data_IF_432930502733
#
_entry.id   IF_432930502733
#
_cell.length_a   1.000
_cell.length_b   1.000
_cell.length_c   1.000
_cell.angle_alpha   90.00
_cell.angle_beta   90.00
_cell.angle_gamma   90.00
#
_symmetry.space_group_name_H-M   'P 1'
#
loop_
_entity.id
_entity.type
_entity.pdbx_description
1 polymer ?
#
# COMPACT_ATOMS: atom_id res chain seq x y z
N UNK A 1 -18.88 70.52 -43.55
CA UNK A 1 -19.46 69.64 -42.92
C UNK A 1 -18.39 68.18 -42.76
N UNK A 2 -17.61 68.15 -43.18
CA UNK A 2 -16.57 66.90 -43.23
C UNK A 2 -16.15 66.46 -41.66
N UNK A 3 -15.91 67.79 -41.15
CA UNK A 3 -15.22 68.09 -39.41
C UNK A 3 -15.87 67.31 -38.47
N UNK A 4 -16.96 67.30 -38.70
CA UNK A 4 -18.44 66.87 -37.69
C UNK A 4 -18.23 65.21 -37.86
N UNK A 5 -18.11 64.43 -39.16
CA UNK A 5 -18.18 63.01 -39.65
C UNK A 5 -16.94 62.70 -38.80
N UNK A 6 -15.50 63.25 -38.72
CA UNK A 6 -13.96 62.93 -38.46
C UNK A 6 -14.60 62.51 -36.77
N UNK A 7 -14.82 63.96 -36.11
CA UNK A 7 -14.59 63.95 -34.68
C UNK A 7 -15.93 63.03 -34.03
N UNK A 8 -16.93 62.68 -34.67
CA UNK A 8 -17.76 61.61 -34.03
C UNK A 8 -16.83 60.14 -34.04
N UNK A 9 -16.28 59.78 -35.16
CA UNK A 9 -15.20 58.44 -35.67
C UNK A 9 -13.88 58.63 -34.20
N UNK A 10 -13.58 59.50 -34.18
CA UNK A 10 -12.39 59.38 -33.35
C UNK A 10 -12.84 59.57 -31.53
N UNK A 11 -13.88 60.11 -31.53
CA UNK A 11 -14.23 60.29 -30.07
C UNK A 11 -15.55 59.19 -29.50
N UNK A 12 -15.92 58.47 -30.30
CA UNK A 12 -16.80 57.56 -30.52
C UNK A 12 -16.27 56.09 -30.63
N UNK A 13 -16.33 56.03 -31.76
CA UNK A 13 -15.79 54.76 -32.37
C UNK A 13 -14.33 54.42 -32.07
N UNK A 14 -13.20 54.91 -32.10
CA UNK A 14 -11.94 54.51 -31.51
C UNK A 14 -12.23 53.82 -29.58
N UNK A 15 -12.80 54.72 -28.65
CA UNK A 15 -12.80 54.08 -27.67
C UNK A 15 -13.99 52.95 -27.37
N UNK A 16 -14.69 53.03 -28.31
CA UNK A 16 -15.82 51.74 -28.49
C UNK A 16 -14.96 50.42 -28.65
N UNK A 17 -13.80 50.60 -29.60
CA UNK A 17 -13.41 49.49 -30.55
C UNK A 17 -11.82 49.00 -29.17
N UNK A 18 -11.85 50.15 -28.66
CA UNK A 18 -10.91 50.29 -27.42
C UNK A 18 -11.19 49.32 -26.42
N UNK A 19 -12.52 49.42 -26.04
CA UNK A 19 -13.29 49.02 -25.00
C UNK A 19 -13.34 47.52 -25.11
N UNK A 20 -13.96 47.06 -26.66
CA UNK A 20 -14.21 45.98 -26.91
C UNK A 20 -12.83 45.21 -27.23
N UNK A 21 -11.53 45.64 -27.61
CA UNK A 21 -10.51 44.93 -27.55
C UNK A 21 -10.49 44.79 -25.68
N UNK A 22 -10.37 45.45 -25.11
CA UNK A 22 -10.20 45.04 -23.56
C UNK A 22 -10.90 43.90 -22.82
N UNK A 23 -12.26 44.05 -23.04
CA UNK A 23 -13.07 43.27 -22.75
C UNK A 23 -12.66 41.71 -23.43
N UNK A 24 -12.60 41.93 -24.84
CA UNK A 24 -12.07 40.52 -25.40
C UNK A 24 -11.10 39.92 -24.62
N UNK A 25 -9.62 40.96 -24.73
CA UNK A 25 -9.31 40.37 -23.66
C UNK A 25 -8.84 39.91 -22.14
N UNK A 26 -9.45 40.67 -21.32
CA UNK A 26 -9.82 39.87 -20.27
C UNK A 26 -10.88 38.82 -20.60
N UNK A 27 -12.18 39.04 -21.48
CA UNK A 27 -12.96 37.31 -21.00
C UNK A 27 -11.63 36.12 -21.72
N UNK A 28 -10.97 36.13 -22.48
CA UNK A 28 -9.74 35.67 -23.32
C UNK A 28 -8.86 34.58 -21.71
N UNK A 29 -8.47 36.21 -21.51
CA UNK A 29 -7.43 35.32 -19.93
C UNK A 29 -7.91 35.01 -19.18
N UNK A 30 -9.21 35.48 -18.86
CA UNK A 30 -10.01 34.68 -17.46
C UNK A 30 -10.54 33.28 -18.19
N UNK A 31 -11.11 32.87 -19.78
CA UNK A 31 -11.34 31.21 -19.84
C UNK A 31 -9.82 30.71 -20.12
N UNK A 32 -8.87 31.23 -20.50
CA UNK A 32 -7.77 30.70 -20.30
C UNK A 32 -7.56 30.04 -19.37
N UNK A 33 -7.47 31.16 -17.82
CA UNK A 33 -7.00 30.44 -16.91
C UNK A 33 -7.97 29.31 -16.07
N UNK A 34 -8.89 30.04 -16.50
CA UNK A 34 -10.15 28.18 -15.75
C UNK A 34 -9.76 27.11 -17.11
N UNK A 35 -9.31 27.21 -18.14
CA UNK A 35 -9.29 25.84 -18.97
C UNK A 35 -7.69 25.34 -18.25
N UNK A 36 -6.34 26.27 -17.93
CA UNK A 36 -5.39 25.38 -17.32
C UNK A 36 -5.81 25.07 -15.75
N UNK A 37 -7.06 25.55 -15.08
CA UNK A 37 -7.31 24.70 -13.88
C UNK A 37 -7.99 23.48 -14.12
N UNK A 38 -8.71 23.52 -14.94
CA UNK A 38 -9.78 22.59 -15.06
C UNK A 38 -8.69 21.32 -15.43
N UNK A 39 -7.75 21.32 -16.52
CA UNK A 39 -6.80 20.41 -17.00
C UNK A 39 -5.72 20.16 -15.94
N UNK A 40 -5.31 21.07 -15.18
CA UNK A 40 -4.80 20.84 -13.65
C UNK A 40 -5.55 19.26 -12.89
N UNK A 41 -6.72 20.03 -12.39
CA UNK A 41 -7.76 19.18 -11.99
C UNK A 41 -8.07 18.10 -12.31
N UNK A 42 -7.94 17.69 -13.54
CA UNK A 42 -8.41 16.34 -14.34
C UNK A 42 -7.22 15.68 -14.43
N UNK A 43 -5.96 16.26 -14.54
CA UNK A 43 -4.49 15.24 -14.62
C UNK A 43 -4.58 14.76 -13.37
N UNK A 44 -4.53 15.51 -12.10
CA UNK A 44 -4.30 15.22 -10.10
C UNK A 44 -5.75 14.41 -10.23
N UNK A 45 -6.19 14.13 -11.02
CA UNK A 45 -7.48 13.18 -10.46
C UNK A 45 -7.56 12.20 -11.52
N UNK A 46 -7.20 11.81 -12.37
CA UNK A 46 -6.55 10.94 -13.09
C UNK A 46 -5.28 10.37 -12.41
N UNK A 47 -4.14 10.80 -12.20
CA UNK A 47 -3.13 10.11 -11.51
C UNK A 47 -3.57 9.79 -9.86
N UNK A 48 -3.87 10.13 -9.62
CA UNK A 48 -4.85 10.08 -8.56
C UNK A 48 -5.32 8.20 -8.17
N UNK A 49 -6.54 8.67 -9.61
CA UNK A 49 -7.20 7.08 -9.82
C UNK A 49 -5.56 5.86 -10.23
N UNK A 50 -4.72 5.95 -11.26
CA UNK A 50 -3.78 5.18 -11.03
C UNK A 50 -3.25 4.74 -10.04
N UNK A 51 -2.66 5.79 -9.30
CA UNK A 51 -2.14 5.29 -8.14
C UNK A 51 -2.85 4.78 -7.56
N UNK A 52 -4.16 4.85 -6.90
CA UNK A 52 -5.22 3.74 -6.20
C UNK A 52 -5.60 2.71 -6.99
N UNK A 53 -5.18 2.34 -8.23
CA UNK A 53 -5.01 1.14 -9.10
C UNK A 53 -3.98 0.35 -8.30
N UNK A 54 -3.09 0.74 -8.35
CA UNK A 54 -1.75 0.17 -7.86
C UNK A 54 -1.58 -0.37 -6.53
N UNK A 55 -1.99 0.64 -5.79
CA UNK A 55 -2.00 0.66 -4.13
C UNK A 55 -2.74 -0.68 -4.50
N UNK A 56 -4.34 -1.03 -4.91
CA UNK A 56 -5.22 -2.06 -4.79
C UNK A 56 -5.00 -3.05 -5.31
N UNK A 57 -3.84 -3.21 -6.16
CA UNK A 57 -3.27 -4.19 -7.17
C UNK A 57 -2.01 -4.76 -6.03
N UNK A 58 -1.70 -4.05 -5.25
CA UNK A 58 -0.36 -4.39 -4.03
C UNK A 58 -1.00 -4.89 -2.74
N UNK A 59 -2.21 -4.28 -2.63
CA UNK A 59 -3.22 -4.93 -1.15
C UNK A 59 -3.86 -6.16 -1.95
N UNK A 60 -4.11 -6.33 -2.96
CA UNK A 60 -5.00 -7.38 -3.16
C UNK A 60 -3.80 -8.57 -3.70
N UNK A 61 -2.51 -8.46 -3.76
CA UNK A 61 -1.41 -9.72 -3.75
C UNK A 61 -1.47 -9.89 -2.51
N UNK A 62 -0.82 -8.76 -1.55
CA UNK A 62 -0.70 -9.56 -0.30
C UNK A 62 -1.76 -10.14 0.32
N UNK A 63 -3.39 -9.60 0.60
CA UNK A 63 -4.21 -10.57 0.59
C UNK A 63 -4.27 -12.11 -0.16
N UNK A 64 -4.14 -12.40 -1.21
CA UNK A 64 -4.16 -13.47 -1.83
C UNK A 64 -3.49 -14.56 -1.12
N UNK A 65 -1.99 -13.74 -0.83
CA UNK A 65 -1.30 -14.77 -0.13
C UNK A 65 -1.65 -15.14 1.28
N UNK A 66 -2.04 -14.35 2.06
CA UNK A 66 -2.36 -14.51 3.51
C UNK A 66 -3.64 -15.30 3.45
N UNK A 67 -4.43 -15.34 2.55
CA UNK A 67 -5.62 -15.97 2.16
C UNK A 67 -5.39 -17.62 1.76
N UNK A 68 -4.29 -17.87 1.02
CA UNK A 68 -3.59 -18.81 0.93
C UNK A 68 -3.32 -19.80 1.80
N UNK A 69 -1.86 -19.22 2.23
CA UNK A 69 -1.01 -19.58 3.32
C UNK A 69 -2.21 -19.90 4.76
N UNK A 70 -3.02 -19.31 5.20
CA UNK A 70 -4.30 -19.65 6.12
C UNK A 70 -4.78 -20.61 6.02
N UNK A 71 -5.38 -20.77 4.64
CA UNK A 71 -5.91 -21.77 3.91
C UNK A 71 -5.22 -22.89 4.19
N UNK A 72 -3.85 -23.61 4.41
CA UNK A 72 -2.95 -24.46 5.07
C UNK A 72 -2.78 -24.92 6.50
N UNK A 73 -3.70 -24.08 7.20
CA UNK A 73 -3.73 -23.90 8.95
C UNK A 73 -4.91 -24.59 9.28
N UNK A 74 -4.43 -26.04 9.79
CA UNK A 74 -5.67 -26.98 10.04
C UNK A 74 -5.45 -27.07 11.51
N UNK A 75 -6.13 -26.47 12.19
CA UNK A 75 -5.82 -26.76 13.79
C UNK A 75 -6.12 -27.68 14.21
N UNK A 76 -7.03 -28.73 13.60
CA UNK A 76 -7.45 -30.01 13.67
C UNK A 76 -6.68 -31.04 13.75
N UNK A 77 -5.75 -31.05 13.17
CA UNK A 77 -4.78 -31.82 12.50
C UNK A 77 -3.46 -31.33 13.34
N UNK A 78 -3.18 -29.81 13.69
CA UNK A 78 -1.93 -29.65 14.73
C UNK A 78 -2.22 -29.77 16.01
N UNK A 79 -3.49 -29.68 16.50
CA UNK A 79 -3.31 -30.15 17.83
C UNK A 79 -4.00 -31.19 18.23
N UNK A 80 -4.03 -31.92 17.43
CA UNK A 80 -4.34 -33.79 17.74
C UNK A 80 -3.20 -34.11 18.60
N UNK A 81 -3.30 -34.66 19.91
CA UNK A 81 -2.55 -35.41 21.26
C UNK A 81 -1.90 -36.76 20.74
N UNK A 82 -2.60 -37.52 19.61
CA UNK A 82 -2.06 -38.38 19.12
C UNK A 82 -1.34 -38.50 17.78
N UNK A 83 -1.35 -37.41 17.31
CA UNK A 83 -0.60 -36.53 15.69
C UNK A 83 1.08 -36.40 16.55
N UNK A 84 2.18 -36.79 16.57
CA UNK A 84 2.85 -36.33 17.31
C UNK A 84 3.75 -35.17 15.65
N UNK A 85 3.21 -35.48 14.58
CA UNK A 85 3.63 -34.19 13.74
C UNK A 85 2.96 -33.35 13.61
N UNK A 86 1.65 -33.27 14.17
CA UNK A 86 1.12 -31.92 14.18
C UNK A 86 2.00 -30.17 14.53
N UNK A 87 3.34 -30.25 15.33
CA UNK A 87 3.98 -29.38 15.45
C UNK A 87 4.37 -28.85 14.11
N UNK A 88 4.84 -29.96 13.39
CA UNK A 88 6.07 -29.78 12.00
C UNK A 88 4.56 -29.54 10.48
N UNK A 89 3.88 -29.85 10.84
CA UNK A 89 2.28 -29.81 9.83
C UNK A 89 2.37 -28.34 8.82
N UNK A 90 3.18 -27.50 9.20
CA UNK A 90 3.17 -26.37 8.80
C UNK A 90 4.50 -26.59 8.04
N UNK A 91 5.81 -26.54 8.54
CA UNK A 91 7.08 -27.24 7.83
C UNK A 91 6.67 -28.07 6.68
N UNK A 92 5.58 -29.02 6.64
CA UNK A 92 5.55 -29.99 5.88
C UNK A 92 4.11 -29.50 4.65
N UNK A 93 3.64 -29.13 4.94
CA UNK A 93 2.48 -28.42 4.13
C UNK A 93 2.57 -26.98 3.75
N UNK A 94 2.99 -26.08 4.33
CA UNK A 94 3.58 -25.10 3.97
C UNK A 94 4.69 -24.44 2.86
N UNK A 95 5.98 -25.07 3.46
CA UNK A 95 6.78 -24.57 3.45
C UNK A 95 7.40 -25.42 1.50
N UNK A 96 6.74 -26.48 1.32
CA UNK A 96 6.99 -26.53 -0.11
C UNK A 96 6.51 -25.96 -1.51
N UNK A 97 5.30 -25.80 -0.91
CA UNK A 97 4.45 -24.58 -1.86
C UNK A 97 4.76 -22.98 -1.29
N UNK A 98 5.55 -22.54 -0.35
CA UNK A 98 5.61 -21.23 -0.31
C UNK A 98 6.18 -20.56 -1.51
N UNK A 99 7.01 -20.69 -1.74
CA UNK A 99 7.84 -20.14 -3.00
C UNK A 99 6.78 -19.98 -4.40
N UNK A 100 6.17 -20.68 -4.73
CA UNK A 100 4.95 -20.59 -5.01
C UNK A 100 3.70 -19.68 -5.17
N UNK A 101 2.67 -20.06 -3.18
CA UNK A 101 1.69 -20.02 -3.51
C UNK A 101 1.93 -18.01 -2.81
N UNK A 102 2.78 -18.37 -1.77
CA UNK A 102 3.41 -17.22 -0.86
C UNK A 102 4.77 -16.29 -0.94
N UNK A 103 4.94 -15.95 -2.35
CA UNK A 103 6.44 -15.44 -2.53
C UNK A 103 6.87 -14.91 -1.74
N UNK A 104 6.68 -14.02 -1.26
CA UNK A 104 6.87 -12.63 -0.36
C UNK A 104 6.43 -13.20 0.96
N UNK A 105 6.05 -14.05 1.53
CA UNK A 105 5.83 -14.68 3.19
C UNK A 105 7.02 -15.32 3.03
N UNK A 106 7.56 -15.12 4.40
CA UNK A 106 8.40 -15.61 4.96
C UNK A 106 8.24 -16.65 6.12
N UNK A 107 7.47 -16.43 7.40
CA UNK A 107 7.07 -17.10 8.28
C UNK A 107 5.75 -17.16 8.33
N UNK A 108 5.42 -18.43 8.91
CA UNK A 108 4.29 -18.80 9.50
C UNK A 108 4.00 -19.24 10.63
N UNK A 109 3.36 -18.72 11.78
CA UNK A 109 2.83 -18.87 12.96
C UNK A 109 1.66 -19.65 13.62
N UNK A 110 1.32 -20.14 14.47
CA UNK A 110 0.33 -20.45 15.51
C UNK A 110 0.98 -20.11 16.63
N UNK A 111 0.00 -19.46 17.35
CA UNK A 111 0.13 -18.86 18.62
C UNK A 111 -1.13 -19.18 19.33
N UNK A 112 -1.21 -19.77 20.46
CA UNK A 112 -1.95 -19.90 21.57
C UNK A 112 -2.48 -18.47 22.24
N UNK A 113 -3.46 -18.40 23.01
CA UNK A 113 -4.27 -17.88 23.72
C UNK A 113 -3.04 -17.03 24.77
N UNK A 114 -2.20 -17.69 25.25
CA UNK A 114 -1.35 -17.07 26.29
C UNK A 114 -0.01 -16.28 25.27
N UNK A 115 0.23 -16.34 23.58
CA UNK A 115 1.64 -15.90 22.88
C UNK A 115 2.60 -17.14 22.53
N UNK A 116 2.12 -18.64 23.37
CA UNK A 116 3.36 -19.13 23.32
C UNK A 116 2.99 -20.33 21.61
N UNK A 117 4.06 -20.21 21.48
CA UNK A 117 4.38 -21.27 19.82
C UNK A 117 4.13 -22.88 20.00
N UNK A 118 2.69 -22.45 18.97
CA UNK A 118 1.81 -24.32 18.82
C UNK A 118 2.94 -24.87 17.82
N UNK A 119 2.88 -24.07 16.77
CA UNK A 119 3.50 -24.83 15.70
C UNK A 119 4.23 -23.45 14.48
N UNK A 120 5.17 -23.90 13.89
CA UNK A 120 5.54 -22.93 12.89
C UNK A 120 6.55 -23.47 11.70
N UNK A 121 7.07 -22.49 11.31
CA UNK A 121 7.82 -22.62 10.19
C UNK A 121 8.21 -21.42 8.96
N UNK A 122 9.39 -21.63 8.71
CA UNK A 122 10.14 -20.02 8.37
C UNK A 122 10.81 -20.70 7.38
N UNK A 123 10.49 -19.77 6.36
CA UNK A 123 11.71 -20.25 4.64
C UNK A 123 13.45 -20.17 5.00
N UNK A 124 13.27 -19.42 6.06
CA UNK A 124 15.09 -19.63 6.56
C UNK A 124 15.38 -20.58 7.69
N UNK A 125 14.76 -21.34 7.79
CA UNK A 125 14.90 -22.64 9.09
C UNK A 125 14.46 -22.12 10.29
N UNK A 126 14.59 -22.88 11.30
CA UNK A 126 14.42 -23.19 12.74
C UNK A 126 15.17 -21.48 13.52
N UNK A 127 16.38 -21.74 12.78
CA UNK A 127 16.82 -20.35 13.44
C UNK A 127 16.18 -19.19 13.58
N UNK A 128 16.13 -18.80 12.19
CA UNK A 128 15.28 -17.48 11.85
C UNK A 128 14.00 -17.65 12.54
N UNK A 129 13.27 -18.51 12.48
CA UNK A 129 11.58 -18.80 13.36
C UNK A 129 12.07 -18.38 14.69
N UNK A 130 12.58 -19.15 15.37
CA UNK A 130 12.66 -18.67 16.93
C UNK A 130 13.13 -16.94 17.05
N UNK A 131 14.22 -16.37 15.94
CA UNK A 131 14.68 -15.15 16.55
C UNK A 131 13.18 -14.27 15.73
N UNK A 132 12.71 -14.66 15.20
CA UNK A 132 11.70 -13.92 14.56
C UNK A 132 10.21 -14.05 15.69
N UNK A 133 9.95 -15.41 16.29
CA UNK A 133 9.09 -15.51 17.33
C UNK A 133 9.22 -14.28 18.62
N UNK A 134 10.56 -14.70 19.06
CA UNK A 134 11.24 -13.72 19.94
C UNK A 134 10.87 -11.73 19.90
N UNK A 135 10.96 -11.94 18.92
CA UNK A 135 10.75 -10.12 17.82
C UNK A 135 8.88 -9.91 17.99
N UNK A 136 8.49 -11.24 17.82
CA UNK A 136 7.32 -11.19 18.20
C UNK A 136 6.48 -10.85 19.18
N UNK A 137 7.02 -11.68 19.69
CA UNK A 137 6.32 -11.97 21.45
C UNK A 137 6.96 -10.29 22.37
N UNK A 138 8.17 -10.19 22.04
CA UNK A 138 8.52 -9.08 22.51
C UNK A 138 8.07 -7.76 22.21
N UNK A 139 8.08 -7.67 21.06
CA UNK A 139 8.09 -6.15 20.72
C UNK A 139 6.85 -6.01 19.50
N UNK A 140 6.44 -6.59 18.78
CA UNK A 140 4.79 -6.83 18.09
C UNK A 140 3.56 -7.06 18.63
N UNK A 141 3.60 -8.37 19.32
CA UNK A 141 2.35 -8.46 20.27
C UNK A 141 1.68 -7.67 20.92
N UNK A 142 2.30 -7.13 21.90
CA UNK A 142 1.61 -5.42 22.08
C UNK A 142 1.04 -4.74 21.45
N UNK A 143 1.77 -4.53 20.50
CA UNK A 143 0.83 -3.24 19.07
C UNK A 143 -0.76 -4.19 18.42
N UNK A 144 -0.52 -5.52 18.81
CA UNK A 144 -1.73 -5.80 17.97
C UNK A 144 -2.59 -6.26 18.78
N UNK A 145 -3.32 -5.75 18.57
CA UNK A 145 -5.47 -5.65 19.65
C UNK A 145 -5.78 -7.17 19.13
N UNK A 146 -5.27 -7.67 19.57
CA UNK A 146 -5.11 -9.77 19.51
C UNK A 146 -7.03 -9.94 20.43
N UNK A 147 -7.23 -9.19 21.23
CA UNK A 147 -8.23 -9.16 22.44
C UNK A 147 -9.94 -8.68 21.80
N UNK A 148 -9.41 -7.96 20.90
CA UNK A 148 -11.22 -7.53 20.13
C UNK A 148 -10.76 -7.72 18.48
N UNK A 149 -9.85 -8.66 18.06
CA UNK A 149 -9.84 -9.62 17.10
C UNK A 149 -11.11 -10.54 16.95
N UNK A 150 -12.09 -10.22 15.44
CA UNK A 150 -13.27 -11.27 15.45
C UNK A 150 -12.49 -12.47 15.03
N UNK A 151 -12.95 -14.03 15.36
CA UNK A 151 -12.84 -14.85 14.52
C UNK A 151 -12.92 -14.67 13.01
N UNK A 152 -11.78 -15.41 12.29
CA UNK A 152 -11.75 -15.62 10.89
C UNK A 152 -11.78 -14.14 10.06
N UNK A 153 -11.55 -12.71 11.11
CA UNK A 153 -11.05 -11.49 10.27
C UNK A 153 -9.68 -11.41 10.53
N UNK A 154 -9.51 -11.24 9.00
CA UNK A 154 -7.70 -10.85 8.76
C UNK A 154 -7.38 -9.38 9.03
N UNK A 155 -6.13 -9.32 9.91
CA UNK A 155 -5.56 -8.04 10.18
C UNK A 155 -4.04 -7.52 9.51
N UNK A 156 -3.64 -6.77 9.44
CA UNK A 156 -2.49 -6.74 9.47
C UNK A 156 -1.50 -5.42 10.46
N UNK A 157 -0.65 -5.71 10.85
CA UNK A 157 0.39 -4.91 11.68
C UNK A 157 1.42 -4.42 10.37
N UNK A 158 1.80 -3.39 10.02
CA UNK A 158 2.73 -2.69 9.07
C UNK A 158 3.53 -2.35 10.36
N UNK A 159 4.62 -2.16 11.26
CA UNK A 159 5.46 -1.96 12.24
C UNK A 159 7.04 -1.58 11.86
N UNK A 160 7.35 -0.55 12.44
CA UNK A 160 8.95 -0.43 12.41
C UNK A 160 9.82 -0.49 13.85
N UNK A 161 10.79 -1.84 13.94
CA UNK A 161 10.66 -2.67 15.38
C UNK A 161 12.55 -2.05 14.37
N UNK A 162 13.65 -1.42 15.51
CA UNK A 162 15.40 -1.08 15.77
C UNK A 162 15.37 -0.95 13.91
N UNK A 163 14.92 -0.15 13.03
CA UNK A 163 14.73 0.27 11.75
C UNK A 163 14.08 -0.94 10.75
N UNK A 164 14.19 -1.88 11.25
CA UNK A 164 13.40 -3.02 10.42
C UNK A 164 11.92 -2.97 10.18
N UNK A 165 11.32 -3.00 9.01
CA UNK A 165 10.05 -2.92 8.78
C UNK A 165 10.08 -4.50 8.46
N UNK A 166 8.42 -4.03 9.47
CA UNK A 166 7.77 -5.24 9.50
C UNK A 166 6.21 -5.35 9.07
N UNK A 167 5.36 -6.44 8.35
CA UNK A 167 4.02 -6.64 7.48
C UNK A 167 3.93 -7.98 8.17
N UNK A 168 3.37 -7.85 9.06
CA UNK A 168 2.24 -9.09 9.42
C UNK A 168 0.76 -9.19 9.73
N UNK A 169 0.45 -10.19 8.96
CA UNK A 169 -0.99 -11.14 8.82
C UNK A 169 -1.67 -11.73 9.48
N UNK A 170 -2.42 -11.16 10.07
CA UNK A 170 -3.14 -12.68 10.94
C UNK A 170 -4.37 -12.44 11.68
N UNK A 171 -4.75 -13.20 11.78
CA UNK A 171 -6.58 -13.73 12.24
C UNK A 171 -6.75 -14.90 13.60
N UNK A 172 -7.55 -14.45 14.29
CA UNK A 172 -8.05 -15.22 15.50
C UNK A 172 -8.79 -16.82 14.96
N UNK A 173 -8.62 -17.89 15.56
CA UNK A 173 -9.36 -19.25 14.87
C UNK A 173 -9.48 -19.75 16.43
N UNK A 174 -10.58 -20.13 16.68
CA UNK A 174 -10.88 -21.16 17.58
C UNK A 174 -11.27 -22.91 17.58
N UNK A 175 -10.48 -23.41 18.29
CA UNK A 175 -10.72 -24.51 18.38
C UNK A 175 -10.96 -25.39 19.79
N UNK A 176 -11.70 -26.25 19.84
CA UNK A 176 -12.40 -26.66 21.17
C UNK A 176 -12.71 -25.45 22.27
N UNK A 177 -13.45 -24.88 21.65
CA UNK A 177 -13.15 -23.23 22.72
C UNK A 177 -12.21 -23.10 22.93
N UNK A 178 -10.96 -22.94 22.59
CA UNK A 178 -9.62 -22.43 22.98
C UNK A 178 -9.66 -21.60 21.61
N UNK A 179 -8.62 -20.21 21.97
CA UNK A 179 -8.16 -19.45 21.29
C UNK A 179 -6.43 -19.74 20.49
N UNK A 180 -6.43 -19.64 19.11
CA UNK A 180 -5.03 -19.40 18.64
C UNK A 180 -5.07 -18.42 18.39
N UNK A 181 -4.08 -17.64 17.66
CA UNK A 181 -3.67 -17.05 16.44
C UNK A 181 -2.70 -17.35 15.74
N UNK A 182 -3.47 -17.29 13.91
CA UNK A 182 -2.20 -18.12 12.91
C UNK A 182 -1.95 -15.96 12.39
N UNK A 183 -0.67 -16.17 12.44
CA UNK A 183 0.37 -14.91 12.19
C UNK A 183 1.68 -15.13 11.12
N UNK A 184 1.07 -14.19 9.76
CA UNK A 184 2.21 -14.60 8.59
C UNK A 184 3.05 -13.36 8.77
N UNK A 185 4.33 -13.49 8.75
CA UNK A 185 5.07 -12.70 8.07
C UNK A 185 5.76 -12.77 6.66
N UNK A 186 5.91 -11.61 6.07
CA UNK A 186 5.97 -11.13 5.09
C UNK A 186 7.48 -10.36 4.58
N UNK A 187 8.05 -10.82 3.84
CA UNK A 187 9.13 -9.69 3.61
C UNK A 187 9.65 -8.79 2.70
N UNK A 188 9.25 -7.80 3.48
CA UNK A 188 9.22 -6.66 2.93
C UNK A 188 9.99 -6.15 1.74
N UNK A 189 11.22 -6.44 2.16
CA UNK A 189 12.79 -6.35 0.61
C UNK A 189 11.86 -7.66 -0.55
N UNK A 190 11.91 -8.68 -0.08
CA UNK A 190 11.34 -9.01 -1.07
C UNK A 190 9.62 -8.32 -2.18
N UNK A 191 9.01 -7.46 -1.23
CA UNK A 191 8.27 -6.98 -1.98
C UNK A 191 8.44 -5.84 -2.60
N UNK A 192 9.45 -5.28 -2.07
CA UNK A 192 10.05 -3.83 -2.62
C UNK A 192 10.61 -4.51 -4.11
N UNK A 193 11.92 -5.04 -3.72
CA UNK A 193 12.72 -5.61 -4.93
C UNK A 193 11.78 -6.63 -6.53
N UNK A 194 10.65 -7.31 -5.93
CA UNK A 194 10.14 -8.44 -7.05
C UNK A 194 8.96 -7.80 -7.23
N UNK A 195 8.04 -7.44 -6.51
CA UNK A 195 7.05 -6.79 -6.70
C UNK A 195 6.84 -5.53 -7.52
N UNK A 196 6.88 -4.55 -6.52
CA UNK A 196 6.86 -3.34 -6.94
C UNK A 196 8.07 -2.82 -7.87
N UNK A 197 9.01 -3.53 -8.29
CA UNK A 197 9.62 -3.25 -9.39
C UNK A 197 9.29 -4.11 -10.64
N UNK A 198 8.20 -5.10 -10.23
CA UNK A 198 7.33 -5.30 -11.59
C UNK A 198 5.91 -4.74 -11.96
N UNK A 199 5.63 -3.77 -11.17
CA UNK A 199 4.69 -3.57 -11.36
C UNK A 199 4.74 -2.03 -11.61
N UNK A 200 5.88 -1.45 -11.69
CA UNK A 200 6.16 -0.65 -12.17
C UNK A 200 7.43 -0.18 -12.84
N UNK A 201 8.15 -1.40 -13.51
CA UNK A 201 8.52 -1.47 -14.83
C UNK A 201 8.15 -1.22 -16.69
N UNK A 202 6.51 -1.33 -16.31
CA UNK A 202 5.87 -1.53 -17.45
C UNK A 202 5.70 0.26 -18.12
N UNK A 203 5.74 1.12 -17.19
CA UNK A 203 5.95 2.48 -17.71
C UNK A 203 6.63 3.02 -17.86
N UNK A 204 7.25 3.17 -19.27
CA UNK A 204 8.30 3.76 -19.66
C UNK A 204 7.95 5.36 -20.18
N UNK A 205 8.58 6.19 -19.25
CA UNK A 205 8.92 7.14 -19.90
C UNK A 205 8.23 8.86 -19.49
N UNK A 206 7.19 8.79 -19.11
CA UNK A 206 5.90 9.88 -18.73
C UNK A 206 5.35 10.02 -17.09
N UNK A 207 5.57 9.17 -16.08
CA UNK A 207 5.45 8.66 -15.22
C UNK A 207 6.48 7.82 -14.36
N UNK A 208 6.64 8.91 -12.95
CA UNK A 208 7.63 8.23 -12.30
C UNK A 208 6.77 7.90 -10.67
N UNK A 209 6.90 6.63 -10.42
CA UNK A 209 6.29 6.34 -9.08
C UNK A 209 7.67 6.26 -7.48
N UNK A 210 7.27 6.76 -6.54
CA UNK A 210 7.77 6.28 -5.43
C UNK A 210 7.17 5.66 -4.42
N UNK A 211 8.09 5.21 -3.39
CA UNK A 211 7.03 4.61 -2.00
C UNK A 211 8.29 5.24 -1.09
N UNK A 212 7.54 6.04 -0.01
CA UNK A 212 7.73 7.05 0.89
C UNK A 212 7.28 5.97 2.63
N UNK A 213 8.27 6.08 3.31
CA UNK A 213 7.81 5.52 4.76
C UNK A 213 7.09 6.97 5.48
N UNK A 214 6.77 6.41 6.69
CA UNK A 214 5.97 7.49 7.18
C UNK A 214 7.15 8.71 7.92
N UNK A 215 8.18 8.28 7.57
CA UNK A 215 9.21 9.19 7.66
C UNK A 215 9.83 9.94 6.78
N UNK A 216 8.91 10.07 5.31
CA UNK A 216 9.38 10.49 3.82
C UNK A 216 10.42 9.82 3.25
N UNK A 217 11.49 8.99 4.22
CA UNK A 217 12.67 8.24 3.55
C UNK A 217 11.84 7.38 2.04
N UNK A 218 12.47 7.47 1.57
CA UNK A 218 12.83 6.46 0.17
C UNK A 218 12.62 5.34 0.41
N UNK A 219 11.92 4.08 0.28
CA UNK A 219 11.62 2.44 0.27
C UNK A 219 11.36 1.90 -0.74
N UNK A 220 10.83 2.77 -2.14
CA UNK A 220 11.23 2.17 -3.55
C UNK A 220 11.32 3.49 -4.62
N UNK A 221 11.64 3.35 -5.93
CA UNK A 221 11.68 4.26 -7.11
C UNK A 221 12.26 5.51 -7.23
N UNK A 222 12.96 6.42 -7.88
CA UNK A 222 13.38 7.12 -7.86
C UNK A 222 13.53 7.84 -6.94
N UNK A 223 14.24 9.33 -6.90
CA UNK A 223 13.67 10.87 -5.92
C UNK A 223 12.79 11.58 -6.78
N UNK A 224 11.54 12.08 -6.35
CA UNK A 224 10.93 12.82 -6.65
C UNK A 224 10.77 14.42 -6.53
N UNK A 225 11.91 14.79 -5.87
CA UNK A 225 12.09 16.02 -4.72
C UNK A 225 12.17 17.45 -6.16
N UNK A 226 12.79 16.73 -7.27
CA UNK A 226 12.71 17.77 -8.49
C UNK A 226 11.37 17.06 -9.23
N UNK A 227 10.65 16.94 -9.16
CA UNK A 227 9.49 16.34 -9.94
C UNK A 227 8.35 17.66 -9.53
N UNK A 228 8.02 18.25 -10.37
CA UNK A 228 7.27 19.51 -10.64
C UNK A 228 6.23 19.50 -9.90
N UNK A 229 5.12 20.49 -10.11
CA UNK A 229 4.36 20.84 -9.65
C UNK A 229 2.84 19.74 -9.01
N UNK A 230 3.08 18.69 -9.52
CA UNK A 230 1.80 17.74 -9.01
C UNK A 230 2.29 16.54 -8.51
N UNK A 231 2.57 16.34 -7.27
CA UNK A 231 3.20 15.04 -6.99
C UNK A 231 1.48 14.83 -5.99
N UNK A 232 0.72 13.78 -6.42
CA UNK A 232 -0.57 13.11 -5.89
C UNK A 232 0.28 12.10 -5.25
N UNK A 233 -0.17 11.03 -3.97
CA UNK A 233 0.18 10.72 -2.97
C UNK A 233 -1.25 9.66 -2.10
N UNK A 234 -0.37 8.47 -2.28
CA UNK A 234 -1.93 7.53 -1.21
C UNK A 234 -1.75 6.60 -0.54
N UNK A 235 -1.72 6.45 1.13
CA UNK A 235 -1.59 5.44 1.48
C UNK A 235 -2.02 3.97 1.66
N UNK A 236 -1.26 3.89 1.82
CA UNK A 236 -1.90 1.74 1.47
C UNK A 236 -2.94 1.70 2.71
N UNK A 237 -4.26 1.35 2.62
CA UNK A 237 -5.37 1.61 3.53
C UNK A 237 -5.00 0.48 4.53
N UNK A 238 -4.39 -0.88 4.29
CA UNK A 238 -4.65 -2.31 5.29
C UNK A 238 -3.41 -2.84 5.11
N UNK A 239 -2.52 -2.79 4.84
CA UNK A 239 -1.36 -3.99 4.89
C UNK A 239 0.16 -3.18 5.32
N UNK A 240 0.05 -2.50 3.74
CA UNK A 240 1.42 -1.64 4.29
C UNK A 240 0.95 0.00 4.15
N UNK A 241 0.37 0.41 5.61
CA UNK A 241 -0.14 1.70 5.76
C UNK A 241 0.95 2.80 6.55
N UNK A 242 2.27 2.36 6.91
CA UNK A 242 3.21 3.03 7.19
C UNK A 242 4.07 3.43 6.28
N UNK A 243 3.02 3.02 4.67
CA UNK A 243 3.51 3.58 3.04
C UNK A 243 2.96 4.38 2.74
N UNK A 244 3.55 4.90 1.79
CA UNK A 244 2.58 6.01 0.69
C UNK A 244 3.41 5.98 -0.38
N UNK A 245 2.19 5.21 -1.38
CA UNK A 245 2.62 5.85 -3.27
C UNK A 245 2.76 7.30 -3.65
N UNK A 246 3.90 7.70 -4.16
CA UNK A 246 3.49 9.20 -4.51
C UNK A 246 4.14 9.21 -6.35
#
# INVERSE_FOLDING_TARGET
>A
MAGWRYRVILFVLVPAILAAAVFLGYTTWLTASRFTRLGEQTIAENTLLLVREKVDTIERYIIRQDNAAFGLVDLDSMLDPEDLAGATLLQDRWLPVASELTPTMRTLVVLDATGEEVAGADRGGDRAQGEFVKVLTERLLPEMDLTRLHPGRLKHLHHTVAGRSYLLSYERRSHQGRRYYVIARHDTGAIVREELSRLFATEEGKRQYNIVDQDNRRVHGPSLANAGDYLVGLRFPTTLYNWRLQ
#
